data_IF_843325332091
#
_entry.id   IF_843325332091
#
_cell.length_a   1.000
_cell.length_b   1.000
_cell.length_c   1.000
_cell.angle_alpha   90.00
_cell.angle_beta   90.00
_cell.angle_gamma   90.00
#
_symmetry.space_group_name_H-M   'P 1'
#
loop_
_entity.id
_entity.type
_entity.pdbx_description
1 polymer ?
#
# COMPACT_ATOMS: atom_id res chain seq x y z
N UNK A 1 -23.79 1.59 4.00
CA UNK A 1 -22.32 1.97 3.90
C UNK A 1 -22.80 2.30 1.95
N UNK A 2 -22.31 3.74 1.42
CA UNK A 2 -22.17 3.44 -0.16
C UNK A 2 -21.47 2.35 -0.88
N UNK A 3 -21.57 1.40 -1.46
CA UNK A 3 -21.17 0.35 -2.13
C UNK A 3 -20.32 1.30 -3.27
N UNK A 4 -19.01 1.78 -3.84
CA UNK A 4 -18.62 1.60 -5.01
C UNK A 4 -18.84 0.84 -5.72
N UNK A 5 -18.77 1.29 -6.69
CA UNK A 5 -19.14 1.03 -8.08
C UNK A 5 -20.66 0.48 -8.82
N UNK A 6 -21.42 0.49 -7.44
CA UNK A 6 -23.19 0.30 -8.11
C UNK A 6 -23.13 2.01 -8.74
N UNK A 7 -23.47 1.56 -10.09
CA UNK A 7 -24.35 2.84 -10.80
C UNK A 7 -25.23 2.55 -10.08
N UNK A 8 -25.67 3.89 -9.92
CA UNK A 8 -27.34 4.69 -9.24
C UNK A 8 -28.11 4.73 -9.86
N UNK A 9 -28.83 3.44 -10.16
CA UNK A 9 -29.86 3.12 -11.07
C UNK A 9 -30.98 3.55 -9.57
N UNK A 10 -32.18 4.24 -10.27
CA UNK A 10 -33.66 3.98 -9.38
C UNK A 10 -33.68 2.73 -8.83
N UNK A 11 -33.67 2.63 -7.11
CA UNK A 11 -34.04 1.22 -6.79
C UNK A 11 -35.12 0.51 -7.51
N UNK A 12 -34.65 -0.53 -8.44
CA UNK A 12 -35.56 -1.63 -8.70
C UNK A 12 -36.52 -2.01 -7.90
N UNK A 13 -37.58 -2.42 -7.89
CA UNK A 13 -38.24 -2.87 -6.55
C UNK A 13 -38.30 -4.52 -6.57
N UNK A 14 -37.24 -4.84 -5.76
CA UNK A 14 -37.07 -5.83 -5.60
C UNK A 14 -38.76 -6.80 -6.20
N UNK A 15 -38.67 -7.90 -6.91
CA UNK A 15 -39.67 -8.77 -6.48
C UNK A 15 -39.91 -8.98 -5.15
N UNK A 16 -41.36 -9.52 -4.78
CA UNK A 16 -41.42 -10.59 -3.57
C UNK A 16 -40.92 -11.68 -3.23
N UNK A 17 -40.08 -12.22 -4.06
CA UNK A 17 -39.70 -13.45 -4.64
C UNK A 17 -38.17 -13.48 -3.93
N UNK A 18 -37.32 -12.32 -4.93
CA UNK A 18 -35.97 -11.71 -4.20
C UNK A 18 -35.89 -10.92 -2.96
N UNK A 19 -36.69 -10.51 -2.52
CA UNK A 19 -37.16 -10.25 -0.78
C UNK A 19 -37.02 -11.52 -0.35
N UNK A 20 -37.80 -12.26 -0.12
CA UNK A 20 -38.09 -13.51 0.27
C UNK A 20 -36.31 -14.36 0.62
N UNK A 21 -36.44 -14.23 -0.79
CA UNK A 21 -34.73 -15.08 -1.07
C UNK A 21 -33.81 -14.61 0.01
N UNK A 22 -33.31 -12.90 -0.27
CA UNK A 22 -32.48 -11.86 0.79
C UNK A 22 -32.88 -12.30 2.28
N UNK A 23 -34.15 -11.90 2.80
CA UNK A 23 -34.37 -12.09 4.30
C UNK A 23 -34.16 -14.30 4.36
N UNK A 24 -33.98 -14.85 3.51
CA UNK A 24 -33.68 -15.96 3.92
C UNK A 24 -32.01 -16.27 4.16
N UNK A 25 -31.29 -15.14 2.93
CA UNK A 25 -30.17 -15.41 2.64
C UNK A 25 -29.55 -14.39 4.24
N UNK A 26 -29.87 -13.67 4.87
CA UNK A 26 -29.65 -12.78 6.02
C UNK A 26 -30.23 -13.50 7.10
N UNK A 27 -31.09 -14.59 7.42
CA UNK A 27 -31.33 -15.35 8.81
C UNK A 27 -30.04 -16.81 8.47
N UNK A 28 -30.12 -17.13 7.29
CA UNK A 28 -28.54 -18.14 7.28
C UNK A 28 -27.70 -17.28 7.87
N UNK A 29 -27.09 -15.82 7.15
CA UNK A 29 -26.17 -15.68 7.52
C UNK A 29 -25.80 -15.13 8.94
N UNK A 30 -27.28 -14.67 9.62
CA UNK A 30 -27.31 -14.80 11.02
C UNK A 30 -26.76 -15.73 12.25
N UNK A 31 -28.10 -17.01 11.67
CA UNK A 31 -27.16 -17.99 12.71
C UNK A 31 -26.34 -18.22 12.30
N UNK A 32 -25.39 -18.70 11.35
CA UNK A 32 -24.21 -18.59 11.27
C UNK A 32 -23.08 -18.08 11.97
N UNK A 33 -23.35 -16.81 12.21
CA UNK A 33 -22.86 -15.82 12.78
C UNK A 33 -22.74 -16.30 14.15
N UNK A 34 -23.92 -16.03 14.81
CA UNK A 34 -24.12 -16.59 16.38
C UNK A 34 -23.44 -17.70 16.23
N UNK A 35 -23.66 -18.90 15.83
CA UNK A 35 -23.25 -20.09 15.98
C UNK A 35 -21.91 -20.32 15.92
N UNK A 36 -21.12 -19.30 15.39
CA UNK A 36 -19.71 -19.04 15.18
C UNK A 36 -18.97 -18.24 16.88
N UNK A 37 -20.24 -17.08 16.75
CA UNK A 37 -19.60 -16.42 17.74
C UNK A 37 -20.03 -17.19 19.25
N UNK A 38 -20.80 -17.72 19.43
CA UNK A 38 -20.72 -18.41 20.51
C UNK A 38 -19.61 -19.94 20.72
N UNK A 39 -19.59 -20.40 19.72
CA UNK A 39 -18.00 -21.54 19.89
C UNK A 39 -16.86 -20.72 19.94
N UNK A 40 -16.49 -19.48 19.24
CA UNK A 40 -15.25 -18.94 19.67
C UNK A 40 -15.70 -18.44 21.07
N UNK A 41 -16.32 -17.84 21.60
CA UNK A 41 -16.71 -17.48 23.12
C UNK A 41 -16.05 -18.75 23.97
N UNK A 42 -16.69 -19.75 23.47
CA UNK A 42 -16.17 -21.14 24.12
C UNK A 42 -14.72 -21.71 24.18
N UNK A 43 -14.41 -20.89 23.24
CA UNK A 43 -13.05 -21.31 22.95
C UNK A 43 -12.82 -22.71 22.08
N UNK A 44 -13.86 -22.72 21.21
CA UNK A 44 -13.94 -24.64 20.51
C UNK A 44 -13.84 -23.89 18.85
N UNK A 45 -11.76 -23.98 18.68
CA UNK A 45 -11.50 -23.77 17.06
C UNK A 45 -11.05 -25.12 16.55
N UNK A 46 -12.39 -25.67 16.72
CA UNK A 46 -12.13 -27.47 15.42
C UNK A 46 -12.41 -26.65 14.23
N UNK A 47 -11.90 -27.74 13.35
CA UNK A 47 -11.66 -27.42 12.31
C UNK A 47 -13.35 -27.11 11.36
N UNK A 48 -14.24 -27.53 11.81
CA UNK A 48 -15.23 -27.07 11.85
C UNK A 48 -15.86 -25.53 12.16
N UNK A 49 -15.38 -25.01 13.03
CA UNK A 49 -15.62 -23.30 13.24
C UNK A 49 -14.66 -22.41 12.18
N UNK A 50 -13.26 -23.15 12.45
CA UNK A 50 -12.67 -22.73 10.93
C UNK A 50 -13.33 -22.70 9.63
N UNK A 51 -13.83 -23.77 9.49
CA UNK A 51 -14.57 -23.29 7.90
C UNK A 51 -15.96 -22.65 7.89
N UNK A 52 -16.52 -22.46 8.83
CA UNK A 52 -17.75 -21.53 9.23
C UNK A 52 -17.69 -20.11 8.98
N UNK A 53 -16.21 -19.49 10.22
CA UNK A 53 -15.36 -18.43 9.75
C UNK A 53 -14.89 -18.38 8.18
N UNK A 54 -14.28 -19.29 7.99
CA UNK A 54 -14.27 -19.09 5.85
C UNK A 54 -15.35 -18.44 5.37
N UNK A 55 -16.65 -19.55 5.66
CA UNK A 55 -17.81 -18.91 5.05
C UNK A 55 -18.34 -17.73 5.25
N UNK A 56 -18.35 -17.08 6.53
CA UNK A 56 -18.64 -15.78 6.60
C UNK A 56 -17.58 -14.64 6.31
N UNK A 57 -16.42 -14.96 6.65
CA UNK A 57 -15.40 -14.18 5.69
C UNK A 57 -15.79 -14.21 3.91
N UNK A 58 -15.89 -15.15 3.36
CA UNK A 58 -16.65 -15.06 2.01
C UNK A 58 -17.46 -14.37 1.54
N UNK A 59 -18.27 -14.55 2.41
CA UNK A 59 -19.99 -13.82 2.40
C UNK A 59 -19.75 -12.38 2.42
N UNK A 60 -18.87 -12.02 3.20
CA UNK A 60 -18.80 -10.51 3.90
C UNK A 60 -17.45 -10.02 4.53
N UNK A 61 -16.09 -10.15 3.76
CA UNK A 61 -14.75 -9.51 4.28
C UNK A 61 -14.41 -8.02 4.98
N UNK A 62 -15.97 -7.55 5.41
CA UNK A 62 -15.70 -6.37 5.77
C UNK A 62 -16.14 -6.45 7.61
N UNK A 63 -16.84 -7.36 7.52
CA UNK A 63 -17.08 -7.76 8.88
C UNK A 63 -15.81 -8.23 10.19
N UNK A 64 -15.15 -7.23 10.47
CA UNK A 64 -13.51 -7.18 11.21
C UNK A 64 -14.47 -8.18 12.39
N UNK A 65 -15.08 -8.32 12.87
CA UNK A 65 -15.31 -8.65 14.22
C UNK A 65 -14.35 -10.76 13.38
N UNK A 66 -15.34 -11.00 12.76
CA UNK A 66 -14.87 -12.24 11.96
C UNK A 66 -13.43 -12.51 11.74
N UNK A 67 -12.48 -11.57 11.74
CA UNK A 67 -11.39 -11.51 11.18
C UNK A 67 -10.33 -11.63 12.61
N UNK A 68 -11.19 -10.80 13.57
CA UNK A 68 -10.63 -11.20 15.17
C UNK A 68 -10.51 -13.13 15.64
N UNK A 69 -11.98 -13.10 15.07
CA UNK A 69 -12.21 -15.12 15.84
C UNK A 69 -11.43 -15.64 14.70
N UNK A 70 -11.12 -15.74 13.37
CA UNK A 70 -9.67 -16.22 12.27
C UNK A 70 -8.41 -16.47 13.24
N UNK A 71 -8.47 -14.98 13.55
CA UNK A 71 -6.87 -14.44 14.28
C UNK A 71 -6.71 -15.98 15.77
N UNK A 72 -8.13 -15.70 16.50
CA UNK A 72 -7.65 -17.34 17.52
C UNK A 72 -7.73 -18.32 17.31
N UNK A 73 -8.61 -18.44 15.91
CA UNK A 73 -8.83 -19.64 15.61
C UNK A 73 -7.23 -20.24 15.25
N UNK A 74 -6.52 -19.34 14.37
CA UNK A 74 -5.26 -19.78 13.66
C UNK A 74 -3.80 -19.98 14.56
N UNK A 75 -4.12 -18.86 15.92
CA UNK A 75 -2.84 -18.71 16.81
C UNK A 75 -2.98 -20.00 18.20
N UNK A 76 -4.81 -20.55 18.11
CA UNK A 76 -4.54 -22.04 18.56
C UNK A 76 -4.18 -23.17 17.88
N UNK A 77 -3.95 -22.81 16.75
CA UNK A 77 -3.48 -24.25 15.86
C UNK A 77 -1.64 -23.74 15.65
N UNK A 78 -1.30 -22.65 15.59
CA UNK A 78 0.07 -22.25 15.94
C UNK A 78 0.32 -22.87 17.15
N UNK A 79 -0.03 -22.88 17.95
CA UNK A 79 -0.26 -23.08 19.52
C UNK A 79 -0.21 -24.69 19.80
N UNK A 80 -0.89 -25.29 18.95
CA UNK A 80 -0.70 -26.89 19.08
C UNK A 80 -0.13 -27.73 17.71
N UNK A 81 0.65 -27.19 17.01
CA UNK A 81 1.43 -27.22 15.75
C UNK A 81 2.51 -27.82 16.66
N UNK A 82 3.02 -28.48 17.43
CA UNK A 82 4.38 -29.33 18.54
C UNK A 82 3.46 -30.31 19.38
N UNK A 83 1.94 -30.30 19.54
CA UNK A 83 1.56 -30.92 20.47
C UNK A 83 1.56 -32.34 20.69
N UNK A 84 1.64 -33.16 20.33
CA UNK A 84 1.31 -35.01 20.25
C UNK A 84 3.06 -34.64 20.48
N UNK A 85 3.08 -35.66 21.96
CA UNK A 85 4.29 -36.25 22.62
C UNK A 85 5.61 -37.09 21.42
N UNK A 86 6.06 -36.28 21.04
CA UNK A 86 7.17 -37.10 20.30
C UNK A 86 7.67 -36.00 19.06
N UNK A 87 7.11 -34.70 18.51
CA UNK A 87 6.79 -34.50 17.61
C UNK A 87 8.48 -33.16 17.92
N UNK A 88 9.72 -33.17 16.97
CA UNK A 88 10.51 -32.21 17.09
C UNK A 88 10.23 -31.07 16.51
N UNK A 89 10.76 -30.13 17.50
CA UNK A 89 11.10 -28.58 17.13
C UNK A 89 11.07 -28.17 15.28
N UNK A 90 11.72 -29.02 14.60
CA UNK A 90 11.32 -28.83 13.07
C UNK A 90 10.58 -29.62 12.87
N UNK A 91 9.56 -30.81 12.87
CA UNK A 91 8.29 -31.26 12.66
C UNK A 91 7.19 -29.96 13.02
N UNK A 92 7.10 -29.26 14.37
CA UNK A 92 6.26 -27.92 14.29
C UNK A 92 6.86 -27.20 13.78
N UNK A 93 7.92 -26.66 12.60
CA UNK A 93 8.11 -25.34 12.42
C UNK A 93 7.25 -25.77 10.82
N UNK A 94 7.29 -27.16 10.33
CA UNK A 94 6.97 -27.74 8.99
C UNK A 94 5.12 -26.78 9.08
N UNK A 95 4.81 -28.01 10.09
CA UNK A 95 3.34 -27.24 10.16
C UNK A 95 2.69 -25.82 10.44
N UNK A 96 3.89 -24.80 10.96
CA UNK A 96 3.50 -23.78 10.91
C UNK A 96 3.77 -23.21 9.91
N UNK A 97 4.86 -23.99 9.00
CA UNK A 97 4.89 -23.37 7.58
C UNK A 97 3.30 -23.23 6.42
N UNK A 98 3.51 -24.67 6.81
CA UNK A 98 2.20 -25.22 6.16
C UNK A 98 0.84 -24.56 6.53
N UNK A 99 0.73 -24.32 7.76
CA UNK A 99 -0.84 -23.54 8.12
C UNK A 99 -0.72 -21.99 8.03
N UNK A 100 0.84 -21.28 7.66
CA UNK A 100 0.72 -20.04 7.31
C UNK A 100 0.59 -19.83 5.21
N UNK A 101 0.73 -21.06 4.76
CA UNK A 101 1.14 -21.11 3.32
C UNK A 101 -0.83 -21.36 2.87
N UNK A 102 -1.29 -21.79 3.75
CA UNK A 102 -2.95 -22.10 3.55
C UNK A 102 -3.84 -21.41 3.97
N UNK A 103 -3.46 -20.58 5.07
CA UNK A 103 -4.05 -19.37 4.96
C UNK A 103 -3.93 -18.32 3.76
N UNK A 104 -2.75 -18.01 3.79
CA UNK A 104 -2.31 -16.81 2.66
C UNK A 104 -3.10 -17.04 1.35
N UNK A 105 -3.06 -18.68 1.06
CA UNK A 105 -4.00 -19.06 -0.25
C UNK A 105 -5.16 -18.56 -0.14
N UNK A 106 -6.18 -19.30 1.25
CA UNK A 106 -7.41 -18.53 1.58
C UNK A 106 -7.88 -17.42 0.97
N UNK A 107 -6.94 -16.66 1.56
CA UNK A 107 -7.03 -15.31 1.43
C UNK A 107 -6.88 -14.42 -0.40
N UNK A 108 -6.24 -15.35 -1.23
CA UNK A 108 -6.13 -15.08 -2.24
C UNK A 108 -7.39 -14.12 -3.43
N UNK A 109 -8.82 -15.40 -3.29
CA UNK A 109 -9.49 -15.17 -4.07
C UNK A 109 -10.65 -14.25 -3.27
N UNK A 110 -10.48 -13.97 -2.16
CA UNK A 110 -11.04 -12.45 -1.43
C UNK A 110 -10.23 -11.39 -2.02
N UNK A 111 -9.14 -11.57 -2.19
CA UNK A 111 -8.31 -10.14 -2.13
C UNK A 111 -8.50 -9.53 -3.37
N UNK A 112 -9.09 -10.79 -4.71
CA UNK A 112 -8.96 -10.35 -6.29
C UNK A 112 -10.53 -10.32 -6.27
N UNK A 113 -11.30 -10.62 -5.59
CA UNK A 113 -12.77 -9.73 -5.22
C UNK A 113 -13.38 -8.31 -4.85
N UNK A 114 -12.14 -8.36 -3.39
CA UNK A 114 -12.31 -7.29 -2.58
C UNK A 114 -11.21 -6.77 -2.40
N UNK A 115 -10.08 -5.88 -3.60
CA UNK A 115 -8.57 -5.68 -3.47
C UNK A 115 -8.67 -4.20 -2.53
N UNK A 116 -10.03 -3.33 -2.08
CA UNK A 116 -9.66 -2.61 -0.99
C UNK A 116 -10.46 -3.06 -0.07
N UNK A 117 -10.55 -4.05 0.66
CA UNK A 117 -11.07 -4.43 1.97
C UNK A 117 -10.18 -4.07 3.04
N UNK A 118 -9.71 -3.14 3.72
CA UNK A 118 -8.79 -3.29 4.52
C UNK A 118 -8.64 -4.25 5.31
N UNK A 119 -9.22 -5.05 6.08
CA UNK A 119 -9.14 -5.98 6.66
C UNK A 119 -8.08 -7.02 6.13
N UNK A 120 -8.33 -7.44 4.78
CA UNK A 120 -7.85 -8.56 4.46
C UNK A 120 -6.08 -8.37 4.09
N UNK A 121 -5.97 -7.05 3.91
CA UNK A 121 -4.45 -6.38 4.06
C UNK A 121 -3.72 -6.63 5.18
N UNK A 122 -4.94 -6.13 6.28
CA UNK A 122 -4.57 -5.85 7.70
C UNK A 122 -4.02 -6.95 8.16
N UNK A 123 -5.18 -8.60 7.87
CA UNK A 123 -4.90 -10.08 8.40
C UNK A 123 -4.01 -10.51 7.44
N UNK A 124 -3.60 -10.58 6.44
CA UNK A 124 -2.38 -10.75 5.89
C UNK A 124 -1.02 -10.35 6.50
N UNK A 125 -1.18 -8.89 7.19
CA UNK A 125 0.14 -8.48 7.23
C UNK A 125 0.80 -8.91 8.89
N UNK A 126 -0.75 -9.49 9.69
CA UNK A 126 -0.64 -10.29 11.30
C UNK A 126 0.02 -11.79 10.40
N UNK A 127 -0.87 -12.30 9.86
CA UNK A 127 0.06 -13.73 9.27
C UNK A 127 1.44 -13.51 9.18
N UNK A 128 1.78 -12.70 8.25
CA UNK A 128 3.51 -12.56 7.70
C UNK A 128 4.11 -12.01 8.92
N UNK A 129 4.19 -11.26 9.91
CA UNK A 129 4.60 -11.13 11.02
C UNK A 129 4.60 -12.11 12.02
N UNK A 130 3.37 -13.02 12.07
CA UNK A 130 3.52 -14.35 13.08
C UNK A 130 4.31 -15.24 12.59
N UNK A 131 4.50 -15.49 11.00
CA UNK A 131 5.88 -16.28 10.25
C UNK A 131 7.36 -15.34 10.66
N UNK A 132 7.62 -14.18 10.78
CA UNK A 132 8.62 -13.66 11.68
C UNK A 132 8.84 -14.41 12.81
N UNK A 133 7.69 -14.17 14.09
CA UNK A 133 7.68 -14.87 15.46
C UNK A 133 8.13 -15.62 15.45
N UNK A 134 7.38 -16.74 14.64
CA UNK A 134 7.34 -18.02 14.25
C UNK A 134 8.35 -19.03 14.06
N UNK A 135 8.89 -19.06 13.28
CA UNK A 135 9.65 -19.16 11.72
C UNK A 135 10.97 -18.63 12.10
N UNK A 136 12.39 -19.72 12.09
CA UNK A 136 13.85 -19.23 11.33
C UNK A 136 13.21 -17.97 10.13
N UNK A 137 14.24 -17.10 10.44
CA UNK A 137 14.39 -15.80 9.96
C UNK A 137 14.87 -16.24 8.04
N UNK A 138 15.29 -17.18 7.34
CA UNK A 138 15.22 -17.86 5.98
C UNK A 138 13.82 -18.10 5.43
N UNK A 139 13.20 -18.91 6.17
CA UNK A 139 12.12 -19.29 6.04
C UNK A 139 10.68 -18.17 5.88
N UNK A 140 10.92 -17.43 7.12
CA UNK A 140 9.71 -15.87 7.22
C UNK A 140 10.12 -15.39 6.06
N UNK A 141 11.59 -14.93 5.70
CA UNK A 141 11.79 -13.98 4.36
C UNK A 141 11.12 -14.46 3.16
N UNK A 142 11.23 -15.88 3.29
CA UNK A 142 10.39 -16.36 1.58
C UNK A 142 8.95 -15.57 2.02
N UNK A 143 8.47 -15.93 2.70
CA UNK A 143 6.75 -15.57 2.57
C UNK A 143 6.82 -14.21 2.68
N UNK A 144 7.77 -13.47 2.86
CA UNK A 144 7.76 -11.71 2.56
C UNK A 144 8.16 -11.32 0.96
N UNK A 145 8.75 -12.15 0.51
CA UNK A 145 9.07 -12.39 -0.80
C UNK A 145 8.70 -13.03 -2.10
N UNK A 146 7.64 -13.23 -1.49
CA UNK A 146 6.26 -14.08 -2.62
C UNK A 146 5.44 -12.93 -2.33
N UNK A 147 5.15 -12.55 -1.57
CA UNK A 147 4.37 -11.40 -0.82
C UNK A 147 4.66 -10.55 -1.52
N UNK A 148 5.96 -9.94 -1.67
CA UNK A 148 6.83 -8.53 -2.95
C UNK A 148 5.77 -8.69 -4.54
N UNK A 149 5.68 -10.25 -4.85
CA UNK A 149 5.42 -10.75 -6.10
C UNK A 149 3.88 -10.49 -6.01
N UNK A 150 2.91 -10.89 -5.15
CA UNK A 150 1.37 -11.22 -5.19
C UNK A 150 1.31 -9.71 -5.04
N UNK A 151 1.77 -8.53 -4.54
CA UNK A 151 1.61 -6.93 -4.16
C UNK A 151 1.60 -6.55 -5.74
N UNK A 152 3.05 -6.57 -6.29
CA UNK A 152 3.44 -6.29 -7.79
C UNK A 152 2.45 -6.71 -8.82
N UNK A 153 1.86 -8.18 -8.85
CA UNK A 153 0.83 -8.57 -9.51
C UNK A 153 -0.72 -7.71 -9.21
N UNK A 154 -1.11 -7.51 -8.13
CA UNK A 154 -1.76 -7.01 -7.48
C UNK A 154 -2.00 -5.29 -8.22
N UNK A 155 -0.52 -4.42 -8.43
CA UNK A 155 -0.46 -3.22 -8.92
C UNK A 155 -0.72 -3.28 -10.39
N UNK A 156 -0.45 -4.52 -11.22
CA UNK A 156 -0.73 -4.91 -12.69
C UNK A 156 -2.00 -4.61 -13.25
N UNK A 157 -2.79 -5.15 -11.93
CA UNK A 157 -4.34 -5.25 -12.09
C UNK A 157 -4.87 -3.56 -11.85
N UNK A 158 -4.56 -3.06 -11.01
CA UNK A 158 -4.97 -1.82 -10.51
C UNK A 158 -3.74 -0.95 -10.13
N UNK A 159 -3.16 -0.42 -10.94
CA UNK A 159 -1.89 0.46 -10.64
C UNK A 159 -2.43 1.73 -9.70
N UNK A 160 -3.52 1.90 -9.67
CA UNK A 160 -4.06 2.80 -8.68
C UNK A 160 -4.03 2.62 -7.18
N UNK A 161 -4.30 1.28 -7.21
CA UNK A 161 -4.76 0.78 -5.39
C UNK A 161 -3.70 1.22 -4.47
N UNK A 162 -4.05 1.99 -3.46
CA UNK A 162 -3.45 2.86 -2.59
C UNK A 162 -3.20 2.07 -1.51
N UNK A 163 -4.17 0.79 -1.18
CA UNK A 163 -3.88 -0.26 0.17
C UNK A 163 -2.47 -1.32 -1.01
N UNK A 164 -2.64 -1.71 -2.15
CA UNK A 164 -1.38 -1.79 -2.45
C UNK A 164 -0.32 -1.36 -2.74
N UNK A 165 -0.30 -0.10 -2.75
CA UNK A 165 0.74 0.85 -2.46
C UNK A 165 1.78 0.79 -1.40
N UNK A 166 0.22 0.87 -0.02
CA UNK A 166 0.63 0.96 1.08
C UNK A 166 1.62 -0.25 1.62
N UNK A 167 0.96 -1.42 1.20
CA UNK A 167 1.16 -2.81 1.36
C UNK A 167 2.17 -3.53 1.05
N UNK A 168 2.65 -2.68 -0.28
CA UNK A 168 3.97 -3.20 -0.82
C UNK A 168 5.23 -2.17 0.11
N UNK A 169 5.32 -0.88 0.60
CA UNK A 169 5.86 -0.06 0.85
C UNK A 169 6.49 -0.87 2.44
N UNK A 170 5.51 -1.48 3.21
CA UNK A 170 5.49 -2.34 4.49
C UNK A 170 6.37 -4.01 4.30
N UNK A 171 5.81 -4.33 3.10
CA UNK A 171 6.65 -5.66 2.26
C UNK A 171 8.25 -5.41 2.53
N UNK A 172 8.37 -4.39 1.51
CA UNK A 172 9.82 -3.68 1.31
C UNK A 172 10.29 -3.67 2.14
N UNK A 173 9.85 -2.61 3.86
CA UNK A 173 10.40 -2.43 4.70
C UNK A 173 11.04 -3.78 5.39
N UNK A 174 10.14 -4.66 5.70
CA UNK A 174 10.17 -5.74 6.42
C UNK A 174 11.38 -6.70 5.72
N UNK A 175 11.42 -6.96 4.73
CA UNK A 175 12.41 -7.34 3.50
C UNK A 175 13.61 -6.86 3.80
N UNK A 176 14.16 -5.42 3.92
CA UNK A 176 15.09 -5.07 4.41
C UNK A 176 15.88 -5.24 5.62
N UNK A 177 15.19 -5.16 7.03
CA UNK A 177 14.97 -5.33 7.86
C UNK A 177 15.27 -7.31 8.46
N UNK A 178 14.93 -7.89 6.92
CA UNK A 178 15.49 -9.06 6.95
C UNK A 178 16.20 -9.64 6.38
N UNK A 179 17.12 -8.46 5.68
CA UNK A 179 18.25 -9.25 4.36
C UNK A 179 19.50 -8.55 5.31
N UNK A 180 20.25 -8.29 4.29
CA UNK A 180 21.80 -7.85 4.43
C UNK A 180 22.01 -6.20 4.61
N UNK A 181 22.42 -5.21 4.45
CA UNK A 181 22.72 -4.45 4.58
C UNK A 181 22.92 -3.70 2.54
N UNK A 182 23.74 -4.75 2.34
CA UNK A 182 23.51 -4.56 0.57
C UNK A 182 22.37 -4.96 0.32
N UNK A 183 22.00 -5.85 0.36
CA UNK A 183 20.60 -6.45 -0.55
C UNK A 183 19.54 -5.24 0.02
N UNK A 184 19.46 -4.27 1.52
CA UNK A 184 18.49 -3.55 1.74
C UNK A 184 18.45 -2.37 0.85
N UNK A 185 20.20 -2.18 0.36
CA UNK A 185 19.98 -1.04 -0.03
C UNK A 185 19.93 -0.99 -1.75
N UNK A 186 20.05 -2.33 -2.33
CA UNK A 186 19.81 -2.72 -3.77
C UNK A 186 18.45 -2.65 -4.06
N UNK A 187 17.36 -2.67 -2.41
CA UNK A 187 15.95 -2.77 -2.69
C UNK A 187 15.35 -1.65 -2.73
N UNK A 188 16.20 -0.37 -2.05
CA UNK A 188 15.67 0.68 -2.41
C UNK A 188 15.91 1.30 -3.85
N UNK A 189 16.88 1.10 -4.71
CA UNK A 189 17.28 1.01 -6.06
C UNK A 189 15.87 0.50 -7.27
N UNK A 190 15.70 -0.52 -6.59
CA UNK A 190 14.79 -1.51 -7.18
C UNK A 190 13.38 -0.93 -7.18
N UNK A 191 13.23 -0.69 -6.11
CA UNK A 191 11.82 0.71 -5.33
C UNK A 191 11.47 1.23 -6.32
N UNK A 192 12.82 2.34 -6.60
CA UNK A 192 13.00 3.54 -7.29
C UNK A 192 12.70 3.58 -8.68
N UNK A 193 13.15 2.21 -9.48
CA UNK A 193 13.24 1.57 -10.77
C UNK A 193 11.87 1.25 -10.61
N UNK A 194 11.31 0.56 -9.95
CA UNK A 194 10.20 0.08 -9.67
C UNK A 194 8.65 1.07 -9.80
N UNK A 195 8.82 2.16 -9.10
CA UNK A 195 7.93 3.40 -9.50
C UNK A 195 8.09 4.01 -10.61
N UNK A 196 9.55 4.65 -11.17
CA UNK A 196 9.60 4.60 -12.87
C UNK A 196 8.88 3.99 -13.93
N UNK A 197 8.93 2.76 -13.97
CA UNK A 197 7.96 1.70 -14.55
C UNK A 197 6.77 2.08 -14.36
N UNK A 198 6.19 1.90 -13.20
CA UNK A 198 4.43 2.41 -12.87
C UNK A 198 4.45 3.70 -13.35
N UNK A 199 5.12 4.69 -13.10
CA UNK A 199 4.64 6.41 -13.61
C UNK A 199 5.01 6.21 -15.46
N UNK A 200 5.74 5.41 -16.22
CA UNK A 200 5.84 4.95 -17.30
C UNK A 200 4.42 4.53 -17.63
N UNK A 201 4.16 3.45 -17.52
CA UNK A 201 2.58 3.30 -18.11
C UNK A 201 1.67 3.57 -17.74
N UNK A 202 1.63 4.74 -16.70
CA UNK A 202 0.18 5.24 -16.40
C UNK A 202 0.86 6.76 -15.42
N UNK A 203 0.76 7.51 -16.22
CA UNK A 203 0.85 9.28 -15.74
C UNK A 203 -0.07 9.55 -15.00
N UNK A 204 -1.13 9.26 -14.46
CA UNK A 204 -2.62 9.43 -14.22
C UNK A 204 -2.34 8.36 -12.36
N UNK A 205 -1.09 7.72 -12.21
CA UNK A 205 -0.65 6.96 -10.79
C UNK A 205 -0.44 7.92 -10.00
N UNK A 206 -0.77 8.31 -9.24
CA UNK A 206 -0.75 9.20 -7.90
C UNK A 206 0.45 8.53 -7.36
N UNK A 207 -0.26 7.55 -6.95
CA UNK A 207 0.50 6.69 -5.74
C UNK A 207 2.35 6.17 -6.03
N UNK A 208 2.64 6.06 -7.22
CA UNK A 208 3.44 6.24 -7.92
C UNK A 208 4.78 6.95 -7.72
N UNK A 209 4.00 8.40 -8.16
CA UNK A 209 4.68 9.77 -8.04
C UNK A 209 5.07 9.90 -6.65
N UNK A 210 4.12 9.87 -5.78
CA UNK A 210 4.21 10.06 -4.21
C UNK A 210 5.25 9.00 -3.82
N UNK A 211 5.51 7.80 -4.06
CA UNK A 211 6.45 6.85 -3.57
C UNK A 211 7.56 6.89 -4.60
N UNK A 212 7.95 7.70 -5.77
CA UNK A 212 9.21 7.81 -6.08
C UNK A 212 9.89 8.92 -5.12
N UNK A 213 8.87 10.14 -4.89
CA UNK A 213 9.61 11.19 -4.44
C UNK A 213 9.88 11.00 -2.83
N UNK A 214 9.65 10.02 -2.19
CA UNK A 214 10.10 9.53 -0.77
C UNK A 214 11.06 8.30 -1.21
N UNK A 215 11.16 7.52 -2.14
CA UNK A 215 12.67 6.94 -2.44
C UNK A 215 13.53 7.25 -2.44
N UNK A 216 13.54 8.75 -3.59
CA UNK A 216 14.58 9.45 -4.22
C UNK A 216 15.53 9.76 -2.39
N UNK A 217 14.66 10.74 -1.41
CA UNK A 217 15.08 10.45 -0.17
C UNK A 217 16.25 10.04 0.79
N UNK A 218 14.90 8.44 0.52
CA UNK A 218 15.33 7.32 1.22
C UNK A 218 16.76 6.85 0.24
N UNK A 219 17.57 7.32 -1.15
CA UNK A 219 18.23 6.60 -1.74
C UNK A 219 19.74 7.59 -1.31
N UNK A 220 19.20 9.06 -0.49
CA UNK A 220 20.20 9.95 -0.19
C UNK A 220 20.72 9.59 1.08
N UNK A 221 19.85 8.91 2.12
CA UNK A 221 19.99 8.87 3.65
C UNK A 221 20.53 7.49 3.26
N UNK A 222 20.67 7.02 2.87
CA UNK A 222 20.98 5.30 2.80
C UNK A 222 22.86 5.11 2.31
N UNK A 223 22.47 6.51 1.42
CA UNK A 223 24.35 7.12 1.14
C UNK A 223 25.09 7.46 2.02
N UNK A 224 26.36 6.51 2.48
CA UNK A 224 27.68 6.66 3.56
C UNK A 224 28.37 7.73 2.96
N UNK A 225 27.92 9.08 2.97
CA UNK A 225 28.26 10.77 2.46
C UNK A 225 27.99 11.52 3.62
N UNK A 226 28.82 12.41 3.58
CA UNK A 226 29.38 14.04 4.22
C UNK A 226 27.56 14.42 4.33
N UNK A 227 27.47 15.36 4.91
CA UNK A 227 26.19 16.16 4.66
C UNK A 227 26.32 17.33 3.43
N UNK A 228 27.90 17.60 3.05
CA UNK A 228 28.11 18.40 2.04
C UNK A 228 27.98 17.21 0.46
N UNK A 229 28.31 16.56 0.59
CA UNK A 229 28.54 15.13 -0.64
C UNK A 229 26.92 14.76 -0.80
N UNK A 230 26.18 14.41 0.36
CA UNK A 230 24.52 14.52 0.47
C UNK A 230 24.08 15.54 -0.44
N UNK A 231 24.13 16.86 -0.15
CA UNK A 231 23.73 17.94 -0.40
C UNK A 231 24.00 18.36 -2.11
N UNK A 232 25.33 17.72 -2.72
CA UNK A 232 26.15 17.76 -3.82
C UNK A 232 24.92 16.31 -4.48
N UNK A 233 24.86 15.42 -4.19
CA UNK A 233 24.18 14.12 -4.74
C UNK A 233 22.64 14.51 -4.45
N UNK A 234 21.88 15.23 -4.41
CA UNK A 234 20.60 16.22 -4.47
C UNK A 234 20.54 17.06 -5.28
N UNK A 235 21.41 17.57 -5.37
CA UNK A 235 21.31 18.81 -6.65
C UNK A 235 21.65 17.48 -7.58
N UNK A 236 22.45 16.82 -8.17
CA UNK A 236 22.46 16.35 -9.40
C UNK A 236 21.08 15.20 -9.60
N UNK A 237 20.99 14.54 -8.56
CA UNK A 237 19.63 13.68 -8.59
C UNK A 237 18.38 14.34 -9.19
N UNK A 238 18.33 15.36 -8.51
CA UNK A 238 16.85 16.31 -8.57
C UNK A 238 17.14 17.09 -9.61
N UNK A 239 18.29 17.23 -10.61
CA UNK A 239 18.43 18.22 -12.06
C UNK A 239 18.02 17.08 -12.71
N UNK A 240 18.53 15.43 -12.64
CA UNK A 240 18.36 15.11 -13.71
C UNK A 240 16.44 14.23 -13.32
N UNK A 241 15.56 13.94 -12.12
CA UNK A 241 14.88 13.97 -12.04
C UNK A 241 13.61 15.13 -12.84
N UNK A 242 14.35 16.57 -13.01
CA UNK A 242 13.25 17.34 -13.31
C UNK A 242 13.65 17.20 -14.60
N UNK A 243 14.43 17.23 -15.17
CA UNK A 243 14.48 16.87 -16.36
C UNK A 243 13.88 15.66 -17.04
N UNK A 244 14.09 14.70 -16.45
CA UNK A 244 13.24 13.13 -16.92
C UNK A 244 11.24 13.58 -16.57
N UNK A 245 11.49 14.31 -16.10
CA UNK A 245 9.81 14.15 -16.13
C UNK A 245 9.55 15.97 -16.99
N UNK A 246 10.05 16.71 -17.36
CA UNK A 246 10.18 17.72 -18.24
C UNK A 246 10.05 17.01 -19.87
N UNK A 247 10.83 16.10 -19.63
CA UNK A 247 10.83 14.88 -20.86
C UNK A 247 9.47 14.26 -21.03
N UNK A 248 8.88 13.62 -19.77
CA UNK A 248 7.65 13.45 -19.53
C UNK A 248 6.48 14.36 -20.16
N UNK A 249 6.45 15.75 -20.20
CA UNK A 249 5.52 16.41 -19.98
C UNK A 249 5.19 16.96 -21.63
N UNK A 250 6.02 16.32 -22.33
CA UNK A 250 6.00 16.73 -23.70
C UNK A 250 4.67 15.08 -24.53
N UNK A 251 3.30 15.99 -24.49
CA UNK A 251 2.54 14.89 -24.96
C UNK A 251 1.90 14.37 -24.10
N UNK A 252 2.02 14.93 -22.68
CA UNK A 252 1.38 15.02 -21.34
C UNK A 252 0.89 15.62 -20.79
N UNK A 253 0.40 17.01 -21.36
CA UNK A 253 0.29 18.42 -20.78
C UNK A 253 -1.01 18.45 -20.26
N UNK A 254 -1.74 17.63 -20.18
CA UNK A 254 -3.05 17.41 -19.51
C UNK A 254 -2.93 16.54 -18.47
N UNK A 255 -1.56 16.21 -18.03
CA UNK A 255 -1.66 15.03 -16.67
C UNK A 255 -1.07 16.10 -15.94
N UNK A 256 -1.84 16.37 -14.27
CA UNK A 256 -1.72 17.47 -13.32
C UNK A 256 -0.41 16.83 -12.44
N UNK A 257 -0.60 15.30 -12.51
CA UNK A 257 0.44 14.72 -11.83
C UNK A 257 2.20 15.06 -11.85
N UNK A 258 2.60 15.52 -12.99
CA UNK A 258 3.87 15.63 -14.07
C UNK A 258 4.01 17.12 -13.52
N UNK A 259 3.20 18.06 -13.78
CA UNK A 259 3.50 19.80 -12.85
C UNK A 259 3.36 19.59 -11.35
N UNK A 260 2.56 18.45 -10.68
CA UNK A 260 2.55 18.32 -9.36
C UNK A 260 4.14 17.77 -8.92
N UNK A 261 4.66 16.90 -9.49
CA UNK A 261 5.85 16.39 -8.96
C UNK A 261 7.41 17.70 -9.69
N UNK A 262 7.31 18.20 -10.62
CA UNK A 262 8.17 19.54 -11.13
C UNK A 262 8.22 19.78 -10.15
N UNK A 263 7.35 20.78 -9.84
CA UNK A 263 7.04 21.68 -8.56
C UNK A 263 7.16 21.30 -7.03
N UNK A 264 6.86 19.84 -6.93
CA UNK A 264 7.53 19.39 -5.72
C UNK A 264 8.84 19.01 -5.76
N UNK A 265 9.38 18.52 -6.83
CA UNK A 265 11.04 18.25 -6.93
C UNK A 265 11.84 19.61 -6.74
N UNK A 266 11.27 20.77 -7.25
CA UNK A 266 11.99 21.92 -7.59
C UNK A 266 11.70 22.79 -6.18
N UNK A 267 10.94 22.61 -5.55
CA UNK A 267 10.52 23.21 -3.95
C UNK A 267 11.57 22.18 -3.11
N UNK A 268 11.76 21.07 -3.08
CA UNK A 268 12.91 20.00 -2.08
C UNK A 268 14.01 20.53 -2.42
N UNK A 269 14.83 20.45 -4.18
CA UNK A 269 15.93 21.27 -4.25
C UNK A 269 15.95 22.60 -3.41
N UNK A 270 15.23 23.60 -3.49
CA UNK A 270 15.34 25.09 -3.05
C UNK A 270 15.49 24.94 -1.63
N UNK A 271 14.53 24.17 -1.01
CA UNK A 271 15.18 23.95 0.22
C UNK A 271 16.21 23.16 0.79
N UNK A 272 16.42 22.40 0.24
CA UNK A 272 18.38 21.89 -0.04
C UNK A 272 18.78 22.87 0.58
N UNK A 273 19.08 23.41 -0.90
CA UNK A 273 19.88 24.50 -1.15
C UNK A 273 19.65 25.68 -0.03
N UNK A 274 18.95 25.90 0.23
CA UNK A 274 18.32 27.26 1.41
C UNK A 274 18.35 28.63 0.46
N UNK A 275 17.70 28.63 -0.57
CA UNK A 275 17.91 29.31 -2.08
C UNK A 275 16.75 28.60 -2.49
N UNK A 276 16.45 29.56 -4.05
CA UNK A 276 15.51 29.44 -5.15
C UNK A 276 16.36 30.19 -5.91
N UNK A 277 16.91 29.47 -7.08
CA UNK A 277 17.14 30.85 -8.59
C UNK A 277 16.13 31.43 -9.04
N UNK A 278 16.49 32.59 -9.48
CA UNK A 278 15.21 33.17 -10.00
C UNK A 278 14.53 32.60 -11.61
N UNK A 279 15.06 31.73 -11.89
CA UNK A 279 14.86 30.64 -13.69
C UNK A 279 13.43 29.61 -12.61
N UNK A 280 14.17 29.09 -11.52
CA UNK A 280 13.51 27.98 -11.02
C UNK A 280 11.99 28.92 -10.39
N UNK A 281 12.05 29.77 -9.80
CA UNK A 281 10.32 30.71 -9.25
C UNK A 281 9.90 30.63 -10.63
N UNK A 282 10.44 31.55 -11.73
CA UNK A 282 9.70 31.42 -12.61
C UNK A 282 9.14 30.52 -13.64
N UNK A 283 9.93 29.17 -13.47
CA UNK A 283 8.96 27.89 -14.14
C UNK A 283 8.40 27.69 -12.80
N UNK A 284 8.30 27.42 -11.62
CA UNK A 284 7.44 27.27 -10.58
C UNK A 284 6.31 27.55 -11.10
N UNK A 285 6.10 28.96 -10.84
CA UNK A 285 5.22 29.83 -10.84
C UNK A 285 4.07 29.64 -12.03
N UNK A 286 5.21 29.43 -13.43
CA UNK A 286 4.44 28.93 -14.78
C UNK A 286 3.67 27.39 -14.87
N UNK A 287 4.27 26.39 -13.92
CA UNK A 287 4.04 25.33 -13.85
C UNK A 287 2.49 24.98 -13.13
N UNK A 288 2.73 26.06 -11.94
CA UNK A 288 1.09 26.34 -11.18
C UNK A 288 0.45 27.34 -12.02
N UNK A 289 0.74 27.60 -12.88
CA UNK A 289 -0.11 28.37 -13.94
C UNK A 289 -1.55 27.23 -14.33
N UNK A 290 -1.05 26.34 -14.75
CA UNK A 290 -1.10 24.92 -15.69
C UNK A 290 -1.50 24.28 -14.40
N UNK A 291 -1.19 23.81 -13.75
CA UNK A 291 -1.93 23.23 -12.36
C UNK A 291 -3.02 23.91 -11.95
N UNK A 292 -3.23 24.93 -11.85
CA UNK A 292 -4.44 25.25 -11.40
C UNK A 292 -5.75 25.33 -12.37
N UNK A 293 -5.52 25.25 -13.66
CA UNK A 293 -6.66 24.71 -14.76
C UNK A 293 -6.63 23.32 -14.30
N UNK A 294 -5.48 22.52 -14.46
CA UNK A 294 -5.80 21.47 -14.39
C UNK A 294 -6.67 20.31 -12.89
N UNK A 295 -6.46 21.37 -12.32
CA UNK A 295 -7.15 20.73 -11.00
C UNK A 295 -7.91 21.72 -9.73
N UNK A 296 -8.79 21.99 -10.28
CA UNK A 296 -9.83 22.99 -9.91
C UNK A 296 -10.72 22.76 -8.92
N UNK A 297 -10.33 21.50 -8.25
CA UNK A 297 -10.79 21.42 -6.99
C UNK A 297 -9.89 21.47 -5.89
N UNK A 298 -8.79 21.62 -6.15
CA UNK A 298 -7.96 21.89 -5.37
C UNK A 298 -6.74 23.59 -5.61
N UNK A 299 -8.06 24.07 -6.37
CA UNK A 299 -7.15 26.02 -7.33
C UNK A 299 -7.09 26.45 -5.85
N UNK A 300 -7.58 26.93 -4.63
CA UNK A 300 -7.51 27.21 -3.70
C UNK A 300 -5.59 26.63 -3.30
N UNK A 301 -5.88 25.89 -3.18
CA UNK A 301 -4.19 25.38 -2.25
C UNK A 301 -2.99 25.71 -3.65
N UNK A 302 -3.30 26.04 -4.63
CA UNK A 302 -2.86 26.38 -5.45
C UNK A 302 -2.14 27.82 -5.46
N UNK A 303 -3.09 28.40 -5.22
CA UNK A 303 -2.94 30.03 -5.14
C UNK A 303 -2.26 30.86 -4.03
N UNK A 304 -2.78 29.51 -2.50
CA UNK A 304 -2.18 29.99 -1.65
C UNK A 304 -0.66 29.72 -1.47
N UNK A 305 -0.04 28.71 -2.78
CA UNK A 305 1.49 28.36 -2.57
C UNK A 305 1.72 29.41 -3.47
N UNK A 306 1.08 29.72 -4.55
CA UNK A 306 1.93 30.76 -5.64
C UNK A 306 1.69 32.14 -4.87
N UNK A 307 1.10 32.60 -3.89
CA UNK A 307 1.18 33.82 -3.18
C UNK A 307 2.28 33.70 -1.56
N UNK A 308 2.27 32.56 -1.30
CA UNK A 308 3.90 32.04 -0.41
C UNK A 308 5.05 32.85 -1.25
N UNK A 309 4.91 32.21 -2.22
CA UNK A 309 6.30 32.19 -2.88
C UNK A 309 6.65 33.41 -4.03
N UNK A 310 5.57 34.30 -4.26
CA UNK A 310 5.50 35.43 -4.30
C UNK A 310 6.14 36.41 -3.20
N UNK A 311 5.97 36.22 -1.96
CA UNK A 311 6.11 36.78 -0.56
C UNK A 311 7.49 36.26 -0.58
N UNK A 312 8.43 35.54 -0.96
CA UNK A 312 9.66 35.11 -0.68
C UNK A 312 10.56 35.60 -1.85
N UNK A 313 9.93 36.45 -2.87
CA UNK A 313 10.56 36.90 -4.02
C UNK A 313 10.81 38.32 -3.22
N UNK A 314 9.59 39.26 -3.12
CA UNK A 314 9.30 40.18 -2.75
C UNK A 314 10.21 40.51 -1.24
N UNK A 315 10.38 39.64 -0.62
CA UNK A 315 11.29 39.47 0.75
C UNK A 315 12.68 39.97 0.53
N UNK A 316 13.27 38.59 -0.51
CA UNK A 316 14.57 39.21 -0.93
C UNK A 316 14.94 40.25 -1.80
N UNK A 317 14.43 40.85 -2.19
CA UNK A 317 14.33 42.28 -3.58
C UNK A 317 14.36 43.14 -2.25
N UNK A 318 13.89 43.47 -0.83
CA UNK A 318 13.67 44.41 -0.43
C UNK A 318 15.15 44.93 0.69
N UNK A 319 16.12 43.81 0.93
CA UNK A 319 17.15 43.23 1.58
C UNK A 319 18.22 43.68 1.02
#
# INVERSE_FOLDING_TARGET
MASHGVRRFKPVEKTPEEHERELKQIEEYKSLENSVSEKVAAQEYSTETLRQICDLLSRNPEYYTVWNYRRQAIRHQFSTAGGDAGDSAESAAESIVQLIKDDLMFLIPLLRSFPKCYWIWNYRLWLLDEARRLLPQPVARRFWQEELGLVGKMLTLDSRNFHGWGYRRLVVETLKQLGSEEESRNMTQQEFDYAKKMIGANLSNFSAWHYRTKLILRLLEEQSASDEERRAMLDDVFAGEIAEIEEMLDGAEDCKYIYQSLIECTLLVSKVAGHMASEDHRQVLSWLSELKQLDPLRRQRWLDLEKTLQSEITAATST
#
